data_IF_472279334822
#
_entry.id   IF_472279334822
#
_cell.length_a   1.000
_cell.length_b   1.000
_cell.length_c   1.000
_cell.angle_alpha   90.00
_cell.angle_beta   90.00
_cell.angle_gamma   90.00
#
_symmetry.space_group_name_H-M   'P 1'
#
loop_
_entity.id
_entity.type
_entity.pdbx_description
1 polymer ?
#
# COMPACT_ATOMS: atom_id res chain seq x y z
N UNK A 1 -18.37 8.51 -4.49
CA UNK A 1 -17.72 7.51 -3.74
C UNK A 1 -18.40 6.44 -3.18
N UNK A 2 -18.14 5.31 -3.75
CA UNK A 2 -18.80 4.01 -2.94
C UNK A 2 -18.00 3.16 -2.55
N UNK A 3 -18.37 2.27 -1.47
CA UNK A 3 -17.88 1.58 -0.56
C UNK A 3 -18.79 0.48 -1.17
N UNK A 4 -17.57 -1.10 -1.28
CA UNK A 4 -17.80 -2.50 -1.94
C UNK A 4 -17.12 -3.36 -0.77
N UNK A 5 -17.91 -4.46 -0.27
CA UNK A 5 -17.29 -5.56 0.52
C UNK A 5 -16.15 -5.96 -0.85
N UNK A 6 -15.16 -6.58 -0.28
CA UNK A 6 -14.56 -7.66 -0.78
C UNK A 6 -13.55 -8.57 -0.23
N UNK A 7 -12.99 -9.30 -0.72
CA UNK A 7 -12.19 -10.06 -0.80
C UNK A 7 -10.30 -10.23 -1.03
N UNK A 8 -9.89 -10.14 0.15
CA UNK A 8 -8.71 -10.20 -0.56
C UNK A 8 -8.08 -11.65 -0.95
N UNK A 9 -7.30 -11.03 -2.04
CA UNK A 9 -6.57 -12.45 -2.99
C UNK A 9 -5.21 -12.23 -2.16
N UNK A 10 -4.66 -11.30 -2.68
CA UNK A 10 -3.11 -11.29 -2.66
C UNK A 10 -2.66 -10.07 -2.53
N UNK A 11 -1.97 -9.53 -1.27
CA UNK A 11 -0.62 -7.99 -1.53
C UNK A 11 0.04 -8.04 -2.19
N UNK A 12 0.48 -7.79 -3.14
CA UNK A 12 1.04 -7.43 -4.45
C UNK A 12 2.45 -6.44 -4.20
N UNK A 13 2.35 -5.50 -3.18
CA UNK A 13 3.18 -4.22 -3.23
C UNK A 13 2.40 -3.56 -1.61
N UNK A 14 3.30 -3.01 -1.00
CA UNK A 14 2.93 -1.89 0.37
C UNK A 14 1.64 -0.59 -0.12
N UNK A 15 1.53 -0.85 -1.54
CA UNK A 15 0.51 0.21 -2.07
C UNK A 15 -0.36 -0.47 -2.92
N UNK A 16 -0.80 -1.80 -3.35
CA UNK A 16 -1.46 -2.70 -4.09
C UNK A 16 -1.87 -3.90 -3.87
N UNK A 17 -2.86 -4.07 -4.10
CA UNK A 17 -3.69 -5.53 -3.52
C UNK A 17 -4.76 -6.05 -5.11
N UNK A 18 -4.24 -7.25 -4.83
CA UNK A 18 -5.56 -8.04 -5.59
C UNK A 18 -6.71 -8.50 -5.24
N UNK A 19 -7.68 -8.41 -5.34
CA UNK A 19 -9.25 -8.45 -4.65
C UNK A 19 -10.58 -9.30 -5.69
N UNK A 20 -11.12 -9.71 -5.09
CA UNK A 20 -12.78 -9.98 -5.41
C UNK A 20 -13.21 -9.08 -4.82
N UNK A 21 -14.29 -8.32 -5.70
CA UNK A 21 -15.70 -7.30 -5.19
C UNK A 21 -16.73 -7.89 -5.28
N UNK A 22 -17.20 -8.22 -4.05
CA UNK A 22 -18.69 -8.13 -4.48
C UNK A 22 -19.62 -6.61 -4.60
N UNK A 23 -20.41 -6.45 -5.43
CA UNK A 23 -21.55 -5.64 -6.39
C UNK A 23 -22.73 -6.32 -5.58
N UNK A 24 -23.28 -7.04 -5.19
CA UNK A 24 -24.34 -7.38 -4.18
C UNK A 24 -24.94 -7.94 -5.53
N UNK A 25 -26.04 -8.48 -5.17
CA UNK A 25 -27.33 -9.29 -5.63
C UNK A 25 -26.15 -10.71 -6.14
N UNK A 26 -25.79 -11.39 -5.64
CA UNK A 26 -24.54 -12.74 -5.84
C UNK A 26 -24.00 -12.14 -7.42
N UNK A 27 -23.20 -10.84 -7.26
CA UNK A 27 -22.49 -10.52 -8.60
C UNK A 27 -21.14 -10.19 -8.25
N UNK A 28 -20.00 -10.68 -8.35
CA UNK A 28 -18.93 -10.38 -8.11
C UNK A 28 -17.88 -9.77 -9.32
N UNK A 29 -17.08 -8.99 -8.87
CA UNK A 29 -15.88 -8.85 -9.85
C UNK A 29 -14.59 -10.02 -9.80
N UNK A 30 -14.33 -10.23 -10.58
CA UNK A 30 -13.04 -10.99 -9.88
C UNK A 30 -11.44 -10.43 -9.97
N UNK A 31 -9.96 -11.19 -9.47
CA UNK A 31 -8.93 -10.75 -9.80
C UNK A 31 -8.87 -9.29 -10.66
N UNK A 32 -9.38 -8.50 -9.56
CA UNK A 32 -9.11 -6.75 -9.63
C UNK A 32 -8.02 -6.25 -8.93
N UNK A 33 -7.25 -5.56 -9.69
CA UNK A 33 -6.29 -4.52 -8.86
C UNK A 33 -6.47 -3.44 -8.29
N UNK A 34 -6.05 -3.28 -6.98
CA UNK A 34 -6.19 -1.67 -6.49
C UNK A 34 -4.81 -1.01 -6.19
N UNK A 35 -4.85 0.22 -6.42
CA UNK A 35 -3.55 0.91 -6.06
C UNK A 35 -4.13 1.82 -4.90
N UNK A 36 -3.78 1.61 -3.72
CA UNK A 36 -4.16 2.79 -2.52
C UNK A 36 -3.67 3.87 -2.97
N UNK A 37 -4.85 5.00 -2.87
CA UNK A 37 -4.37 6.06 -3.49
C UNK A 37 -3.87 7.35 -2.49
N UNK A 38 -2.98 8.50 -2.82
CA UNK A 38 -2.67 9.21 -2.19
C UNK A 38 -1.16 8.89 -1.39
N UNK A 39 -0.68 7.74 -1.68
CA UNK A 39 0.42 7.73 -1.02
C UNK A 39 1.64 6.91 -1.60
N UNK A 40 2.70 6.71 -1.59
CA UNK A 40 4.02 6.24 -1.89
C UNK A 40 4.72 5.55 -1.10
N UNK A 41 4.81 4.17 -0.96
CA UNK A 41 5.49 3.43 -0.65
C UNK A 41 6.93 3.19 -0.89
N UNK A 42 7.68 2.28 -0.63
CA UNK A 42 9.50 2.26 -0.99
C UNK A 42 9.28 0.92 -1.80
N UNK A 43 9.96 0.87 -3.00
CA UNK A 43 9.74 -0.35 -3.92
C UNK A 43 10.05 -1.91 -3.01
N UNK A 44 9.46 -2.76 -3.65
CA UNK A 44 9.36 -3.78 -3.18
C UNK A 44 10.24 -4.93 -3.74
N UNK A 45 10.42 -4.50 -4.99
CA UNK A 45 10.74 -4.97 -6.26
C UNK A 45 12.01 -4.58 -7.03
N UNK A 46 13.35 -4.26 -6.50
CA UNK A 46 13.81 -3.51 -7.19
C UNK A 46 15.45 -3.96 -6.92
N UNK A 47 15.95 -3.72 -7.41
CA UNK A 47 18.02 -3.78 -7.33
C UNK A 47 18.61 -3.28 -6.04
N UNK A 48 17.63 -1.95 -5.49
CA UNK A 48 18.18 -1.08 -4.32
C UNK A 48 17.50 -1.96 -3.59
N UNK A 49 18.70 -2.99 -2.36
CA UNK A 49 18.15 -3.71 -1.70
C UNK A 49 17.95 -2.73 -0.02
N UNK A 50 18.82 -1.73 -0.71
CA UNK A 50 18.21 -1.49 1.38
C UNK A 50 16.58 -0.38 0.79
N UNK A 51 16.07 0.00 -0.62
CA UNK A 51 14.48 0.44 -0.40
C UNK A 51 13.80 -0.66 -0.53
N UNK A 52 14.42 -1.71 -0.85
CA UNK A 52 13.63 -3.37 -0.76
C UNK A 52 13.39 -3.84 0.39
N UNK A 53 13.91 -3.75 1.39
CA UNK A 53 14.21 -4.15 2.83
C UNK A 53 12.95 -2.94 3.26
N UNK A 54 12.86 -1.82 3.10
CA UNK A 54 11.80 -1.29 3.52
C UNK A 54 10.32 -1.24 2.80
N UNK A 55 10.45 -1.66 1.31
CA UNK A 55 9.30 -1.95 0.63
C UNK A 55 9.03 -3.11 0.94
N UNK A 56 9.79 -4.40 1.40
CA UNK A 56 9.04 -5.66 1.84
C UNK A 56 8.43 -5.53 3.64
N UNK A 57 9.25 -4.72 4.20
CA UNK A 57 8.30 -4.18 5.12
C UNK A 57 7.12 -3.65 5.35
N UNK A 58 6.71 -2.57 4.79
CA UNK A 58 5.95 -2.06 4.04
C UNK A 58 4.58 -3.45 3.53
N UNK A 59 5.18 -4.24 3.14
CA UNK A 59 4.39 -5.25 2.08
C UNK A 59 4.05 -6.39 3.15
N UNK A 60 4.78 -6.74 4.27
CA UNK A 60 4.29 -7.16 5.35
C UNK A 60 2.66 -6.51 5.71
N UNK A 61 3.70 -5.33 6.60
CA UNK A 61 2.21 -4.74 7.49
C UNK A 61 0.97 -4.74 6.86
N UNK A 62 1.02 -4.39 5.40
CA UNK A 62 -0.32 -4.50 4.71
C UNK A 62 -0.65 -5.75 4.52
N UNK A 63 -0.15 -6.98 4.72
CA UNK A 63 -0.65 -8.26 5.04
C UNK A 63 -0.95 -8.70 6.02
N UNK A 64 -0.94 -8.07 7.15
CA UNK A 64 -1.21 -7.96 8.31
C UNK A 64 -2.90 -7.46 8.84
N UNK A 65 -3.06 -6.34 7.94
CA UNK A 65 -3.86 -5.56 7.87
C UNK A 65 -4.64 -5.88 7.25
N UNK A 66 -4.33 -6.44 6.33
CA UNK A 66 -5.39 -6.78 5.11
C UNK A 66 -4.72 -8.32 4.85
N UNK A 67 -5.51 -9.37 5.74
CA UNK A 67 -5.02 -11.21 5.86
C UNK A 67 -5.79 -11.78 4.49
N UNK A 68 -4.91 -12.37 4.09
CA UNK A 68 -5.41 -13.57 2.58
C UNK A 68 -6.88 -13.72 2.60
N UNK A 69 -7.44 -13.90 2.20
CA UNK A 69 -9.16 -14.57 1.89
C UNK A 69 -10.10 -13.89 3.17
N UNK A 70 -9.54 -12.70 3.99
CA UNK A 70 -10.95 -11.65 4.68
C UNK A 70 -11.34 -10.72 3.77
N UNK A 71 -12.16 -10.54 4.43
CA UNK A 71 -13.80 -9.78 4.15
C UNK A 71 -13.28 -8.08 4.30
N UNK A 72 -12.98 -7.32 3.60
CA UNK A 72 -12.73 -5.96 3.82
C UNK A 72 -13.94 -5.11 2.97
N UNK A 73 -13.35 -3.55 3.63
CA UNK A 73 -14.35 -2.72 3.42
C UNK A 73 -13.36 -1.95 1.80
N UNK A 74 -13.93 -2.06 0.84
CA UNK A 74 -13.05 -1.25 -0.21
C UNK A 74 -14.14 0.53 -0.66
N UNK A 75 -13.21 1.44 -0.28
CA UNK A 75 -13.67 2.92 -0.93
C UNK A 75 -13.03 3.16 -2.31
N UNK A 76 -13.97 3.22 -3.37
CA UNK A 76 -13.43 3.09 -4.32
C UNK A 76 -13.07 5.12 -4.38
N UNK A 77 -12.42 5.92 -5.23
CA UNK A 77 -12.20 7.02 -5.77
C UNK A 77 -13.23 6.94 -6.80
N UNK A 78 -14.36 8.41 -6.84
CA UNK A 78 -14.92 8.57 -8.11
C UNK A 78 -14.49 9.46 -8.99
N UNK A 79 -14.77 9.41 -10.73
CA UNK A 79 -14.26 10.58 -11.24
C UNK A 79 -15.23 11.21 -11.51
N UNK A 80 -14.99 12.65 -12.28
CA UNK A 80 -15.78 13.29 -12.67
C UNK A 80 -17.06 13.10 -13.29
N UNK A 81 -17.36 12.11 -13.83
CA UNK A 81 -18.86 11.77 -14.26
C UNK A 81 -19.57 10.49 -13.21
N UNK A 82 -18.89 10.86 -11.84
CA UNK A 82 -19.46 9.56 -11.44
C UNK A 82 -19.33 8.28 -11.04
N UNK A 83 -18.65 7.78 -11.64
CA UNK A 83 -18.13 6.60 -11.83
C UNK A 83 -17.07 6.29 -11.32
N UNK A 84 -16.86 5.15 -10.63
CA UNK A 84 -15.38 4.56 -9.76
C UNK A 84 -14.29 4.68 -10.82
N UNK A 85 -13.11 5.24 -10.14
CA UNK A 85 -12.11 5.86 -10.92
C UNK A 85 -11.33 4.57 -11.13
N UNK A 86 -10.81 4.45 -12.33
CA UNK A 86 -9.67 3.23 -12.88
C UNK A 86 -8.50 4.32 -12.97
N UNK A 87 -7.15 3.89 -12.24
CA UNK A 87 -5.98 4.59 -12.98
C UNK A 87 -5.48 3.98 -14.22
N UNK A 88 -3.93 4.27 -13.78
CA UNK A 88 -3.04 3.39 -15.27
C UNK A 88 -3.68 2.57 -15.53
N UNK A 89 -3.17 1.45 -16.45
CA UNK A 89 -3.07 -0.26 -16.60
C UNK A 89 -4.28 -0.95 -16.01
N UNK A 90 -5.79 -0.39 -15.51
CA UNK A 90 -6.74 -0.53 -15.45
C UNK A 90 -6.59 -1.38 -14.08
N UNK A 91 -5.99 -0.47 -13.40
CA UNK A 91 -6.41 -0.85 -11.56
C UNK A 91 -7.36 0.17 -11.19
N UNK A 92 -8.24 0.04 -10.11
CA UNK A 92 -9.05 0.48 -9.54
C UNK A 92 -8.35 1.42 -8.37
N UNK A 93 -8.49 2.60 -8.37
CA UNK A 93 -8.40 3.47 -7.41
C UNK A 93 -8.99 3.58 -6.05
N UNK A 94 -8.64 3.32 -4.76
CA UNK A 94 -9.49 2.94 -3.55
C UNK A 94 -8.42 3.15 -2.40
N UNK A 95 -9.16 2.83 -1.23
CA UNK A 95 -8.54 2.60 -0.17
C UNK A 95 -9.21 1.54 0.62
N UNK A 96 -8.45 1.18 1.52
CA UNK A 96 -9.45 -0.03 2.59
C UNK A 96 -9.58 0.60 3.72
N UNK A 97 -10.67 0.30 4.76
CA UNK A 97 -11.25 0.78 5.65
C UNK A 97 -11.16 -0.65 6.71
N UNK A 98 -10.08 -0.16 7.70
CA UNK A 98 -9.60 -1.18 8.88
C UNK A 98 -10.15 -0.65 9.90
N UNK A 99 -10.79 -0.92 10.70
CA UNK A 99 -11.35 -0.73 12.27
C UNK A 99 -11.13 1.25 12.28
N UNK A 100 -12.32 0.69 11.29
CA UNK A 100 -13.01 2.30 10.83
C UNK A 100 -11.88 3.51 10.72
N UNK A 101 -11.07 3.11 10.44
CA UNK A 101 -9.43 3.88 9.86
C UNK A 101 -9.46 3.59 7.67
N UNK A 102 -8.33 4.15 7.52
CA UNK A 102 -8.55 4.16 6.34
C UNK A 102 -7.01 3.67 5.92
N UNK A 103 -6.41 2.33 5.88
CA UNK A 103 -5.40 2.15 5.56
C UNK A 103 -4.39 3.08 4.85
N UNK A 104 -4.52 3.71 4.05
CA UNK A 104 -3.44 4.57 3.81
C UNK A 104 -2.93 5.28 4.62
N UNK A 105 -3.69 6.22 6.01
CA UNK A 105 -3.48 6.50 7.26
C UNK A 105 -2.57 5.62 8.21
N UNK A 106 -2.89 4.53 8.25
CA UNK A 106 -2.64 4.00 9.18
C UNK A 106 -0.43 3.54 8.61
N UNK A 107 -0.37 3.16 7.75
CA UNK A 107 0.68 3.05 6.99
C UNK A 107 1.81 4.77 6.83
N UNK A 108 1.04 5.31 7.01
CA UNK A 108 1.60 7.08 7.34
C UNK A 108 2.22 7.08 8.26
N UNK A 109 1.06 6.97 8.93
CA UNK A 109 1.31 6.99 10.56
C UNK A 109 2.25 6.18 11.61
N UNK A 110 2.89 4.78 10.76
CA UNK A 110 3.78 3.92 11.12
C UNK A 110 4.94 4.18 10.33
N UNK A 111 5.06 4.57 9.41
CA UNK A 111 6.30 4.83 8.45
C UNK A 111 6.10 4.19 7.28
N UNK A 112 5.52 3.70 6.65
CA UNK A 112 5.57 2.09 5.74
C UNK A 112 5.21 3.27 4.57
N UNK A 113 4.56 4.42 4.80
CA UNK A 113 3.81 5.22 3.61
C UNK A 113 4.35 6.42 3.50
N UNK A 114 4.71 7.00 2.16
CA UNK A 114 3.90 8.86 2.31
C UNK A 114 3.25 9.58 1.38
N UNK A 115 2.47 10.35 2.57
CA UNK A 115 1.20 11.22 1.67
C UNK A 115 2.06 11.61 0.61
N UNK A 116 1.41 11.32 -0.93
CA UNK A 116 1.71 11.49 -2.06
C UNK A 116 0.25 12.32 -2.83
N UNK A 117 0.70 13.82 -2.98
CA UNK A 117 -0.51 14.23 -3.90
C UNK A 117 0.23 15.52 -4.59
N UNK A 118 1.19 14.65 -5.39
CA UNK A 118 1.61 15.41 -6.47
C UNK A 118 3.06 16.46 -6.47
N UNK A 119 3.53 16.14 -5.08
CA UNK A 119 4.45 16.80 -4.26
C UNK A 119 5.74 16.58 -5.43
N UNK A 120 6.84 17.21 -4.75
CA UNK A 120 8.53 17.02 -5.84
C UNK A 120 8.57 15.49 -5.42
N UNK A 121 9.66 15.05 -6.12
CA UNK A 121 10.82 14.00 -5.82
C UNK A 121 11.16 14.00 -4.35
N UNK A 122 12.13 14.89 -4.24
CA UNK A 122 13.11 15.60 -3.52
C UNK A 122 12.55 15.22 -2.39
N UNK A 123 11.33 16.22 -1.68
CA UNK A 123 10.32 15.78 -0.84
C UNK A 123 10.16 14.73 -0.51
N UNK A 124 9.46 13.90 -1.12
CA UNK A 124 8.85 12.41 -1.19
C UNK A 124 10.26 11.68 -0.66
N UNK A 125 11.76 12.03 -1.31
CA UNK A 125 12.46 11.51 -1.01
C UNK A 125 13.03 11.33 0.34
N UNK A 126 13.03 12.27 1.05
CA UNK A 126 13.54 12.91 1.94
C UNK A 126 12.14 12.71 3.26
N UNK A 127 11.19 12.27 2.98
CA UNK A 127 10.33 12.06 3.97
C UNK A 127 10.84 10.02 4.17
N UNK A 128 10.98 9.71 2.59
CA UNK A 128 10.97 8.08 2.94
C UNK A 128 12.28 8.05 3.85
N UNK A 129 13.43 8.89 3.70
CA UNK A 129 14.59 8.41 4.65
C UNK A 129 13.93 8.91 5.81
N UNK A 130 13.24 9.65 6.48
CA UNK A 130 12.77 10.06 7.77
C UNK A 130 11.94 8.90 8.27
N UNK A 131 11.34 7.98 7.10
CA UNK A 131 10.58 6.87 7.50
C UNK A 131 11.64 5.68 8.20
N UNK A 132 12.82 5.93 7.20
CA UNK A 132 14.04 4.34 7.57
C UNK A 132 14.45 4.77 8.88
N UNK A 133 14.81 6.05 9.59
CA UNK A 133 15.11 6.20 10.31
C UNK A 133 14.18 5.81 11.59
N UNK A 134 12.78 6.02 11.62
CA UNK A 134 11.75 5.53 12.49
C UNK A 134 11.72 4.16 12.31
N UNK A 135 11.88 3.76 11.50
CA UNK A 135 11.50 2.24 11.26
C UNK A 135 12.52 1.65 12.32
N UNK A 136 14.20 1.88 11.77
CA UNK A 136 15.08 1.14 12.26
C UNK A 136 14.85 1.58 13.65
N UNK A 137 14.92 2.95 14.62
CA UNK A 137 14.73 3.29 15.76
C UNK A 137 13.25 2.75 16.68
N UNK A 138 12.49 1.35 15.78
CA UNK A 138 11.31 1.22 16.31
C UNK A 138 11.76 -0.56 16.23
N UNK A 139 12.65 -1.04 15.56
CA UNK A 139 12.92 -2.16 15.51
C UNK A 139 12.23 -3.00 14.32
N UNK A 140 11.28 -2.49 13.95
CA UNK A 140 10.38 -2.61 12.68
C UNK A 140 11.28 -3.39 11.40
N UNK A 141 12.51 -2.55 10.83
CA UNK A 141 13.40 -3.17 10.01
C UNK A 141 14.46 -3.35 11.11
N UNK A 142 15.55 -4.33 11.65
CA UNK A 142 16.32 -4.34 12.17
C UNK A 142 17.87 -3.83 11.66
N UNK A 143 18.32 -3.53 12.73
CA UNK A 143 19.77 -3.13 12.24
C UNK A 143 20.32 -4.03 11.31
N UNK A 144 20.33 -5.00 11.63
CA UNK A 144 20.99 -6.67 10.99
C UNK A 144 20.67 -6.78 9.38
N UNK A 145 19.51 -6.66 9.23
CA UNK A 145 18.32 -6.39 8.26
C UNK A 145 19.18 -5.22 7.30
N UNK A 146 18.96 -4.12 7.85
CA UNK A 146 19.73 -2.88 6.77
C UNK A 146 21.13 -3.28 6.68
N UNK A 147 21.92 -3.20 7.45
CA UNK A 147 23.38 -3.50 6.98
C UNK A 147 23.46 -4.38 6.54
N UNK A 148 23.14 -5.35 6.14
CA UNK A 148 22.96 -6.79 5.28
C UNK A 148 22.86 -6.41 4.19
N UNK A 149 21.56 -5.27 3.97
CA UNK A 149 21.28 -4.63 2.01
C UNK A 149 22.12 -3.79 2.17
N UNK A 150 23.00 -2.90 2.83
CA UNK A 150 23.71 -2.30 2.64
C UNK A 150 25.14 -3.32 1.92
N UNK A 151 25.51 -3.63 2.99
CA UNK A 151 26.69 -4.72 2.46
C UNK A 151 26.27 -5.46 0.60
N UNK A 152 25.26 -5.72 0.88
CA UNK A 152 24.43 -6.55 -0.97
C UNK A 152 25.00 -5.50 -1.87
N UNK A 153 24.66 -4.00 -1.17
CA UNK A 153 25.19 -3.22 -2.47
C UNK A 153 26.33 -2.95 -2.88
N UNK A 154 27.33 -2.76 -2.34
CA UNK A 154 28.53 -3.25 -2.61
C UNK A 154 29.94 -4.04 -3.24
#
# INVERSE_FOLDING_TARGET
>A
MYEYKCKILRVVDGDTVDIDIDLGFGIWMHKERVRMMGIDTPESRTRDKVEKTFGLASKERLKELLPIGSIQHLKTEIDRSGEDKKGKFGRILGDFIVDDKRCTDILIEEGHAVAYFGGSKDEIEMKHMANREKLLREGVVTREEYDEAVEKMK
#
